data_IF_581868149485
#
_entry.id   IF_581868149485
#
_cell.length_a   1.000
_cell.length_b   1.000
_cell.length_c   1.000
_cell.angle_alpha   90.00
_cell.angle_beta   90.00
_cell.angle_gamma   90.00
#
_symmetry.space_group_name_H-M   'P 1'
#
loop_
_entity.id
_entity.type
_entity.pdbx_description
1 polymer ?
#
# COMPACT_ATOMS: atom_id res chain seq x y z
N UNK A 1 23.97 6.54 15.85
CA UNK A 1 22.97 6.25 15.09
C UNK A 1 23.26 5.59 13.93
N UNK A 2 23.29 4.86 13.74
CA UNK A 2 22.98 3.71 12.83
C UNK A 2 21.79 4.19 11.70
N UNK A 3 22.21 4.87 10.67
CA UNK A 3 21.39 5.40 9.38
C UNK A 3 19.92 4.25 9.43
N UNK A 4 19.12 4.27 9.97
CA UNK A 4 18.13 2.92 9.39
C UNK A 4 17.21 2.71 7.77
N UNK A 5 18.80 2.61 7.14
CA UNK A 5 18.54 2.28 5.66
C UNK A 5 17.94 1.21 5.68
N UNK A 6 18.37 -0.01 6.60
CA UNK A 6 18.15 -1.59 6.40
C UNK A 6 16.35 -1.31 6.59
N UNK A 7 16.07 -0.47 7.48
CA UNK A 7 14.34 -0.75 7.76
C UNK A 7 13.66 0.26 6.65
N UNK A 8 14.31 1.30 5.86
CA UNK A 8 13.66 1.63 4.90
C UNK A 8 13.54 0.88 3.61
N UNK A 9 14.96 0.23 3.28
CA UNK A 9 14.45 -0.86 2.67
C UNK A 9 13.88 -2.26 2.54
N UNK A 10 13.76 -2.45 3.46
CA UNK A 10 13.07 -3.18 4.11
C UNK A 10 11.39 -3.63 3.92
N UNK A 11 11.38 -2.19 4.42
CA UNK A 11 10.06 -1.51 4.19
C UNK A 11 9.40 -1.24 2.67
N UNK A 12 9.93 -0.99 2.11
CA UNK A 12 9.92 -0.67 0.68
C UNK A 12 9.74 -2.07 -0.41
N UNK A 13 10.66 -3.26 0.29
CA UNK A 13 10.46 -4.09 -0.35
C UNK A 13 9.59 -4.70 -0.44
N UNK A 14 8.75 -4.96 0.84
CA UNK A 14 7.76 -4.98 1.80
C UNK A 14 6.55 -4.49 0.51
N UNK A 15 6.46 -3.19 0.56
CA UNK A 15 5.58 -2.84 -0.38
C UNK A 15 5.20 -2.87 -1.62
N UNK A 16 6.69 -3.39 -1.78
CA UNK A 16 6.33 -3.88 -3.38
C UNK A 16 5.90 -5.31 -3.53
N UNK A 17 6.53 -6.28 -2.73
CA UNK A 17 5.88 -7.25 -2.64
C UNK A 17 4.53 -7.16 -2.46
N UNK A 18 4.04 -6.76 -1.80
CA UNK A 18 2.34 -6.79 -1.28
C UNK A 18 2.05 -5.90 -2.49
N UNK A 19 2.36 -4.79 -2.93
CA UNK A 19 1.75 -4.59 -4.12
C UNK A 19 1.77 -5.45 -5.43
N UNK A 20 2.91 -6.04 -5.48
CA UNK A 20 2.85 -6.79 -6.53
C UNK A 20 2.28 -8.14 -6.86
N UNK A 21 1.74 -8.81 -5.52
CA UNK A 21 1.10 -9.82 -5.53
C UNK A 21 -0.20 -10.13 -6.01
N UNK A 22 -1.03 -8.78 -5.97
CA UNK A 22 -2.21 -8.91 -6.53
C UNK A 22 -1.75 -8.88 -8.21
N UNK A 23 -0.99 -8.00 -8.61
CA UNK A 23 -0.48 -7.89 -10.18
C UNK A 23 -0.25 -9.11 -10.53
N UNK A 24 0.12 -9.96 -10.24
CA UNK A 24 0.82 -11.24 -10.53
C UNK A 24 -0.28 -12.57 -10.33
N UNK A 25 -0.94 -12.61 -8.77
CA UNK A 25 -2.42 -13.56 -9.09
C UNK A 25 -3.26 -12.85 -9.24
N UNK A 26 -3.85 -11.75 -10.08
CA UNK A 26 -4.99 -11.49 -10.43
C UNK A 26 -4.26 -11.06 -11.42
N UNK A 27 -3.78 -10.94 -12.79
CA UNK A 27 -3.24 -9.85 -13.69
C UNK A 27 -4.54 -9.29 -14.62
N UNK A 28 -5.31 -10.80 -14.85
CA UNK A 28 -6.50 -10.49 -15.86
C UNK A 28 -7.56 -9.84 -15.51
N UNK A 29 -7.89 -9.28 -13.97
CA UNK A 29 -8.60 -8.58 -12.92
C UNK A 29 -8.04 -6.96 -12.81
N UNK A 30 -7.13 -6.65 -12.90
CA UNK A 30 -6.17 -5.74 -12.61
C UNK A 30 -6.58 -4.59 -13.74
N UNK A 31 -6.27 -4.59 -14.99
CA UNK A 31 -7.27 -3.67 -15.60
C UNK A 31 -8.62 -3.16 -15.65
N UNK A 32 -9.31 -3.69 -15.03
CA UNK A 32 -10.40 -3.17 -14.74
C UNK A 32 -11.04 -2.84 -13.80
N UNK A 33 -10.10 -3.10 -12.89
CA UNK A 33 -9.85 -2.65 -11.39
C UNK A 33 -9.16 -0.85 -11.15
N UNK A 34 -8.04 -0.48 -11.94
CA UNK A 34 -7.48 0.29 -12.03
C UNK A 34 -8.52 1.24 -13.44
N UNK A 35 -9.45 0.61 -14.45
CA UNK A 35 -10.07 1.39 -14.97
C UNK A 35 -11.06 2.28 -14.27
N UNK A 36 -11.74 1.20 -13.20
CA UNK A 36 -12.46 1.40 -12.10
C UNK A 36 -12.39 2.52 -11.25
N UNK A 37 -10.96 2.61 -10.54
CA UNK A 37 -10.09 3.51 -9.84
C UNK A 37 -9.84 4.75 -10.51
N UNK A 38 -9.81 5.02 -11.91
CA UNK A 38 -9.23 5.92 -12.61
C UNK A 38 -10.66 6.62 -13.06
N UNK A 39 -12.02 6.06 -13.00
CA UNK A 39 -12.98 6.84 -13.16
C UNK A 39 -13.80 7.25 -12.13
N UNK A 40 -13.56 7.40 -10.99
CA UNK A 40 -13.84 7.85 -9.42
C UNK A 40 -13.45 9.33 -9.24
N UNK A 41 -14.31 10.18 -8.83
CA UNK A 41 -14.28 11.70 -8.38
C UNK A 41 -12.74 11.58 -7.48
N UNK A 42 -12.04 12.83 -7.81
CA UNK A 42 -11.12 12.72 -6.92
C UNK A 42 -11.10 12.64 -5.54
N UNK A 43 -12.21 12.97 -4.61
CA UNK A 43 -12.39 12.98 -3.14
C UNK A 43 -12.87 11.66 -2.74
N UNK A 44 -13.07 10.43 -3.67
CA UNK A 44 -13.39 9.09 -3.11
C UNK A 44 -11.42 8.72 -3.10
N UNK A 45 -10.71 8.86 -4.47
CA UNK A 45 -9.37 8.56 -4.21
C UNK A 45 -8.51 9.06 -2.80
N UNK A 46 -9.00 10.35 -2.55
CA UNK A 46 -8.45 11.40 -1.30
C UNK A 46 -8.87 10.38 -0.14
N UNK A 47 -9.64 9.93 -0.08
CA UNK A 47 -10.67 8.96 1.10
C UNK A 47 -10.20 8.09 1.01
N UNK A 48 -9.65 6.73 -0.12
CA UNK A 48 -9.04 5.75 0.12
C UNK A 48 -7.95 5.91 0.05
N UNK A 49 -7.02 6.76 -0.20
CA UNK A 49 -5.77 7.36 0.08
C UNK A 49 -5.70 7.31 1.57
N UNK A 50 -6.13 8.35 2.42
CA UNK A 50 -6.27 8.45 3.37
C UNK A 50 -6.64 7.43 4.98
N UNK A 51 -7.70 6.67 4.10
CA UNK A 51 -8.12 5.29 5.13
C UNK A 51 -7.04 3.89 4.93
N UNK A 52 -5.88 4.26 3.95
CA UNK A 52 -5.27 3.23 3.64
C UNK A 52 -3.75 3.61 4.41
N UNK A 53 -3.56 5.43 4.75
CA UNK A 53 -2.43 6.07 5.49
C UNK A 53 -2.46 5.91 6.86
N UNK A 54 -3.84 6.00 7.62
CA UNK A 54 -4.41 5.29 8.83
C UNK A 54 -4.61 3.89 9.02
N UNK A 55 -4.75 2.99 8.27
CA UNK A 55 -4.10 1.52 8.65
C UNK A 55 -2.98 1.34 8.66
N UNK A 56 -1.97 1.48 7.61
CA UNK A 56 -1.13 1.67 7.79
C UNK A 56 -0.09 1.96 9.04
N UNK A 57 -0.46 3.69 9.82
CA UNK A 57 -0.21 3.82 10.47
C UNK A 57 -0.50 2.44 12.10
N UNK A 58 -1.72 2.31 12.24
CA UNK A 58 -2.02 1.47 12.54
C UNK A 58 -1.37 0.43 12.95
N UNK A 59 -0.78 -0.33 11.35
CA UNK A 59 -0.06 -1.73 11.52
C UNK A 59 1.01 -1.57 12.42
N UNK A 60 1.89 -0.56 11.56
CA UNK A 60 3.17 0.13 12.19
C UNK A 60 3.48 0.17 13.69
N UNK A 61 2.50 0.32 14.19
CA UNK A 61 1.87 0.96 14.93
C UNK A 61 1.80 -0.63 16.67
N UNK A 62 0.85 -1.35 15.80
CA UNK A 62 0.54 -2.72 16.14
C UNK A 62 2.26 -3.09 16.40
N UNK A 63 2.79 -3.81 15.16
CA UNK A 63 4.42 -4.29 14.97
C UNK A 63 4.86 -3.48 15.92
N UNK A 64 5.57 -2.07 16.09
CA UNK A 64 5.99 -1.88 17.19
C UNK A 64 5.72 -1.87 18.68
N UNK A 65 4.33 -2.26 19.04
CA UNK A 65 3.71 -2.91 20.09
C UNK A 65 3.79 -4.16 20.85
N UNK A 66 4.25 -5.06 19.66
CA UNK A 66 4.52 -6.39 20.11
C UNK A 66 6.02 -6.70 20.38
#
# INVERSE_FOLDING_TARGET
MYTNWTLLFTALGLAFVLEGLPYFLFAERMPRVLLLLARQPTRHLRILGLTAIILGVLLISLGRSF
#
